data_IF_519111213618
#
_entry.id   IF_519111213618
#
_cell.length_a   1.000
_cell.length_b   1.000
_cell.length_c   1.000
_cell.angle_alpha   90.00
_cell.angle_beta   90.00
_cell.angle_gamma   90.00
#
_symmetry.space_group_name_H-M   'P 1'
#
loop_
_entity.id
_entity.type
_entity.pdbx_description
1 polymer ?
#
# COMPACT_ATOMS: atom_id res chain seq x y z
N UNK A 1 -38.98 -11.14 -45.95
CA UNK A 1 -38.94 -10.20 -45.10
C UNK A 1 -37.82 -10.49 -44.09
N UNK A 2 -37.11 -9.44 -43.77
CA UNK A 2 -36.11 -9.51 -42.98
C UNK A 2 -36.50 -9.25 -41.19
N UNK A 3 -36.48 -10.02 -40.38
CA UNK A 3 -36.82 -9.35 -38.54
C UNK A 3 -35.59 -9.93 -37.82
N UNK A 4 -34.99 -9.46 -38.08
CA UNK A 4 -33.96 -8.41 -37.14
C UNK A 4 -33.67 -9.58 -35.66
N UNK A 5 -32.79 -10.31 -35.33
CA UNK A 5 -32.01 -10.93 -34.12
C UNK A 5 -31.62 -10.00 -33.86
N UNK A 6 -32.17 -9.01 -32.80
CA UNK A 6 -31.35 -7.88 -31.89
C UNK A 6 -30.58 -8.51 -30.66
N UNK A 7 -29.06 -9.00 -31.51
CA UNK A 7 -28.18 -9.66 -30.03
C UNK A 7 -27.93 -7.90 -29.48
N UNK A 8 -28.80 -8.10 -28.08
CA UNK A 8 -28.10 -7.35 -27.04
C UNK A 8 -27.51 -7.84 -25.92
N UNK A 9 -26.30 -7.92 -26.19
CA UNK A 9 -24.88 -8.49 -25.72
C UNK A 9 -25.11 -7.04 -24.71
N UNK A 10 -25.58 -6.15 -23.46
CA UNK A 10 -25.21 -5.86 -22.98
C UNK A 10 -24.25 -6.80 -21.69
N UNK A 11 -22.92 -6.68 -22.66
CA UNK A 11 -21.80 -7.16 -21.48
C UNK A 11 -21.02 -5.99 -21.46
N UNK A 12 -21.44 -5.18 -20.18
CA UNK A 12 -21.28 -4.16 -19.47
C UNK A 12 -19.65 -4.41 -19.40
N UNK A 13 -18.27 -4.27 -20.10
CA UNK A 13 -17.36 -4.64 -19.25
C UNK A 13 -17.03 -3.65 -18.66
N UNK A 14 -17.39 -4.14 -17.14
CA UNK A 14 -16.78 -3.50 -15.82
C UNK A 14 -15.10 -4.01 -16.09
N UNK A 15 -14.36 -3.66 -17.25
CA UNK A 15 -12.70 -3.42 -16.90
C UNK A 15 -12.86 -2.49 -16.08
N UNK A 16 -12.97 -2.93 -14.48
CA UNK A 16 -12.14 -2.04 -13.77
C UNK A 16 -10.65 -1.73 -13.65
N UNK A 17 -10.24 -0.65 -14.48
CA UNK A 17 -9.17 -0.17 -14.57
C UNK A 17 -8.15 0.08 -13.56
N UNK A 18 -7.80 -0.92 -12.78
CA UNK A 18 -7.39 -0.48 -11.52
C UNK A 18 -6.09 0.11 -11.62
N UNK A 19 -4.85 0.41 -12.63
CA UNK A 19 -3.75 0.88 -13.23
C UNK A 19 -4.00 2.25 -13.47
N UNK A 20 -5.26 2.62 -14.05
CA UNK A 20 -5.92 4.19 -14.56
C UNK A 20 -5.44 5.16 -13.71
N UNK A 21 -6.19 5.57 -12.53
CA UNK A 21 -5.91 6.29 -11.66
C UNK A 21 -4.91 6.32 -10.80
N UNK A 22 -4.07 5.63 -10.54
CA UNK A 22 -2.66 5.28 -10.04
C UNK A 22 -1.62 6.04 -10.85
N UNK A 23 -1.76 6.26 -12.36
CA UNK A 23 -0.72 6.33 -13.31
C UNK A 23 -0.54 8.27 -12.93
N UNK A 24 0.82 8.11 -13.38
CA UNK A 24 0.43 9.65 -12.94
C UNK A 24 2.34 9.93 -12.28
N UNK A 25 2.94 11.04 -12.11
CA UNK A 25 3.83 11.78 -11.89
C UNK A 25 3.59 12.15 -10.59
N UNK A 26 4.24 12.48 -9.46
CA UNK A 26 3.80 12.21 -7.97
C UNK A 26 4.88 13.48 -7.28
N UNK A 27 4.24 14.50 -7.16
CA UNK A 27 5.68 15.63 -6.58
C UNK A 27 5.94 15.20 -4.85
N UNK A 28 6.87 14.90 -4.38
CA UNK A 28 7.54 14.35 -3.17
C UNK A 28 6.67 15.38 -1.71
N UNK A 29 5.82 14.73 -1.45
CA UNK A 29 5.23 15.37 0.44
C UNK A 29 6.53 15.48 0.98
N UNK A 30 6.28 14.20 1.48
CA UNK A 30 7.71 13.89 2.41
C UNK A 30 8.50 12.54 2.19
N UNK A 31 9.26 12.49 2.86
CA UNK A 31 10.47 11.14 2.34
C UNK A 31 11.26 11.00 3.92
N UNK A 32 10.88 9.87 4.23
CA UNK A 32 11.97 9.41 5.27
C UNK A 32 12.22 7.87 4.92
N UNK A 33 13.52 8.09 4.44
CA UNK A 33 14.35 6.28 4.13
C UNK A 33 15.87 6.47 4.64
N UNK A 34 16.20 5.41 4.77
CA UNK A 34 17.81 5.71 5.46
C UNK A 34 18.29 6.35 4.40
N UNK A 35 19.43 7.19 4.69
CA UNK A 35 20.67 8.42 4.28
C UNK A 35 20.62 7.88 2.94
N UNK A 36 21.71 6.84 2.34
CA UNK A 36 21.94 6.68 1.27
C UNK A 36 20.73 6.89 0.13
N UNK A 37 19.94 6.12 0.63
CA UNK A 37 18.74 6.19 -0.58
C UNK A 37 17.59 7.56 -0.27
N UNK A 38 17.69 8.51 0.79
CA UNK A 38 17.31 9.65 0.87
C UNK A 38 18.13 10.50 0.11
N UNK A 39 19.29 10.25 0.09
CA UNK A 39 20.39 11.44 -0.63
C UNK A 39 20.53 11.31 -1.88
N UNK A 40 19.93 9.97 -2.56
CA UNK A 40 19.77 9.76 -3.88
C UNK A 40 18.28 9.90 -4.60
N UNK A 41 17.35 9.84 -3.80
CA UNK A 41 15.89 10.36 -4.12
C UNK A 41 16.19 11.38 -5.53
N UNK A 42 15.27 11.14 -5.99
CA UNK A 42 14.75 12.85 -6.81
C UNK A 42 13.12 13.07 -6.40
N UNK A 43 12.90 14.08 -6.96
CA UNK A 43 11.92 14.84 -6.15
C UNK A 43 10.70 14.88 -7.42
N UNK A 44 10.34 13.97 -8.28
CA UNK A 44 9.11 13.13 -8.42
C UNK A 44 8.87 11.44 -8.66
N UNK A 45 8.49 11.05 -7.80
CA UNK A 45 8.32 9.77 -8.50
C UNK A 45 7.06 9.38 -9.21
N UNK A 46 6.94 8.16 -10.49
CA UNK A 46 6.92 8.37 -11.61
C UNK A 46 6.33 6.80 -11.78
N UNK A 47 4.68 6.47 -12.22
CA UNK A 47 4.41 6.05 -11.63
C UNK A 47 3.60 5.37 -13.16
N UNK A 48 3.67 4.19 -13.77
CA UNK A 48 3.66 3.68 -15.30
C UNK A 48 2.93 2.20 -15.35
N UNK A 49 1.66 1.79 -16.63
CA UNK A 49 0.95 0.55 -16.03
C UNK A 49 2.22 -0.17 -16.99
N UNK A 50 2.32 -1.44 -16.34
CA UNK A 50 2.79 -2.87 -17.16
C UNK A 50 2.25 -2.93 -18.45
N UNK A 51 3.10 -2.95 -19.57
CA UNK A 51 2.30 -3.39 -20.77
C UNK A 51 1.66 -4.52 -21.36
N UNK A 52 2.29 -5.39 -20.03
CA UNK A 52 1.58 -6.93 -20.43
C UNK A 52 0.61 -7.33 -19.20
N UNK A 53 1.06 -6.92 -17.99
CA UNK A 53 -0.02 -7.72 -16.55
C UNK A 53 -0.71 -5.99 -16.45
N UNK A 54 -2.46 -6.26 -16.52
CA UNK A 54 -3.08 -5.15 -16.40
C UNK A 54 -2.82 -4.99 -14.34
N UNK A 55 -2.85 -5.87 -13.51
CA UNK A 55 -2.82 -5.47 -12.34
C UNK A 55 -1.12 -5.03 -11.85
N UNK A 56 -0.13 -4.82 -12.73
CA UNK A 56 1.44 -4.10 -12.64
C UNK A 56 1.16 -3.00 -12.47
N UNK A 57 1.97 -2.39 -12.06
CA UNK A 57 2.60 -1.22 -12.00
C UNK A 57 3.77 -0.54 -11.96
N UNK A 58 4.41 0.03 -12.43
CA UNK A 58 6.12 0.29 -12.47
C UNK A 58 6.25 1.65 -11.77
N UNK A 59 6.61 1.41 -10.74
CA UNK A 59 7.39 3.08 -9.74
C UNK A 59 8.94 3.42 -9.78
N UNK A 60 9.20 4.54 -10.54
CA UNK A 60 10.60 4.74 -10.63
C UNK A 60 10.44 6.31 -9.77
N UNK A 61 12.21 6.54 -9.90
CA UNK A 61 12.69 7.33 -8.78
C UNK A 61 12.79 7.80 -7.68
N UNK A 62 12.06 6.56 -7.21
CA UNK A 62 12.26 6.70 -5.37
C UNK A 62 13.36 6.04 -4.95
N UNK A 63 14.01 5.15 -5.74
CA UNK A 63 15.40 5.05 -5.13
C UNK A 63 16.24 5.04 -5.93
N UNK A 64 16.76 6.02 -6.40
CA UNK A 64 17.74 6.66 -7.34
C UNK A 64 16.71 6.86 -8.13
N UNK A 65 17.38 6.47 -9.92
CA UNK A 65 16.81 6.73 -11.20
C UNK A 65 16.25 5.08 -11.13
N UNK A 66 16.34 4.33 -10.32
CA UNK A 66 15.89 3.09 -10.00
C UNK A 66 14.43 2.61 -10.34
N UNK A 67 13.79 1.81 -10.97
CA UNK A 67 12.41 1.20 -11.03
C UNK A 67 12.32 -0.12 -10.14
N UNK A 68 11.20 -0.03 -9.50
CA UNK A 68 10.66 -1.81 -9.10
C UNK A 68 9.21 -1.56 -9.43
N UNK A 69 8.01 -2.50 -9.37
CA UNK A 69 6.85 -2.65 -9.38
C UNK A 69 6.38 -3.05 -8.11
N UNK A 70 4.66 -2.94 -8.35
CA UNK A 70 3.69 -3.50 -7.29
C UNK A 70 2.63 -3.92 -7.77
N UNK A 71 1.97 -4.79 -7.33
CA UNK A 71 1.33 -5.51 -7.87
C UNK A 71 -0.41 -5.34 -7.18
N UNK A 72 -1.57 -5.20 -7.78
CA UNK A 72 -2.59 -4.48 -7.25
C UNK A 72 -3.50 -5.92 -6.21
N UNK A 73 -3.68 -5.27 -5.23
CA UNK A 73 -4.17 -5.84 -4.11
C UNK A 73 -5.66 -5.87 -3.95
N UNK A 74 -6.35 -4.79 -3.71
CA UNK A 74 -7.27 -4.15 -3.04
C UNK A 74 -7.83 -2.92 -4.35
N UNK A 75 -9.20 -2.52 -4.24
CA UNK A 75 -9.37 -1.04 -4.33
C UNK A 75 -10.77 -0.83 -4.25
N UNK A 76 -11.48 -0.35 -4.22
CA UNK A 76 -12.36 0.69 -3.95
C UNK A 76 -12.91 1.90 -4.04
N UNK A 77 -14.35 2.71 -3.96
CA UNK A 77 -14.29 3.70 -4.58
C UNK A 77 -13.02 4.92 -3.91
N UNK A 78 -12.46 4.87 -2.67
CA UNK A 78 -11.92 5.80 -2.21
C UNK A 78 -9.92 5.50 -2.51
N UNK A 79 -9.81 4.27 -2.33
CA UNK A 79 -8.60 3.55 -2.34
C UNK A 79 -8.09 2.66 -3.18
N UNK A 80 -6.57 2.55 -3.85
CA UNK A 80 -6.15 1.73 -4.44
C UNK A 80 -5.01 1.50 -3.80
N UNK A 81 -4.80 -0.22 -3.34
CA UNK A 81 -3.86 -0.92 -2.23
C UNK A 81 -2.80 -1.46 -3.43
N UNK A 82 -1.66 -1.56 -3.70
CA UNK A 82 -0.67 -2.66 -4.14
C UNK A 82 0.10 -2.45 -3.34
N UNK A 83 0.33 -4.47 -3.49
CA UNK A 83 1.52 -4.67 -3.04
C UNK A 83 3.11 -4.56 -3.15
N UNK A 84 4.20 -4.44 -2.98
CA UNK A 84 5.36 -4.73 -3.56
C UNK A 84 6.15 -5.45 -3.06
N UNK A 85 6.17 -6.63 -3.86
CA UNK A 85 7.05 -8.04 -3.59
C UNK A 85 8.01 -8.03 -3.53
N UNK A 86 9.02 -9.12 -2.62
CA UNK A 86 10.63 -8.30 -2.33
C UNK A 86 11.24 -8.63 -3.86
N UNK A 87 12.12 -7.67 -4.09
CA UNK A 87 13.03 -7.11 -5.05
C UNK A 87 13.83 -6.77 -4.27
N UNK A 88 15.00 -6.66 -5.41
CA UNK A 88 16.61 -5.47 -5.15
C UNK A 88 16.51 -4.07 -6.20
N UNK A 89 16.29 -3.06 -5.12
CA UNK A 89 16.00 -1.95 -6.43
C UNK A 89 17.65 -0.61 -5.96
N UNK A 90 18.07 -0.94 -7.00
CA UNK A 90 19.46 0.01 -6.70
C UNK A 90 20.11 -0.43 -5.53
N UNK A 91 20.36 -1.42 -5.13
CA UNK A 91 21.39 -1.70 -4.17
C UNK A 91 20.36 -1.73 -2.64
N UNK A 92 19.46 -0.97 -2.47
CA UNK A 92 18.31 -1.72 -1.89
C UNK A 92 17.59 -2.69 -1.60
N UNK A 93 17.56 -3.72 -0.47
CA UNK A 93 16.56 -4.86 -0.42
C UNK A 93 15.31 -4.55 -0.03
N UNK A 94 14.11 -4.80 -0.71
CA UNK A 94 12.81 -4.56 -0.39
C UNK A 94 12.23 -6.01 -0.04
N UNK A 95 12.06 -6.64 1.30
CA UNK A 95 11.52 -7.70 1.43
C UNK A 95 10.08 -7.51 1.51
N UNK A 96 9.69 -6.24 1.67
CA UNK A 96 8.03 -6.35 2.07
C UNK A 96 7.38 -4.62 1.92
N UNK A 97 6.53 -4.60 0.78
CA UNK A 97 5.91 -2.71 0.73
C UNK A 97 4.66 -3.28 0.16
N UNK A 98 3.96 -1.60 0.61
CA UNK A 98 2.79 -1.82 0.11
C UNK A 98 2.67 0.07 -0.79
N UNK A 99 1.59 0.08 -1.38
CA UNK A 99 1.40 1.94 -2.01
C UNK A 99 0.07 1.23 -2.15
N UNK A 100 -0.54 2.90 -1.08
CA UNK A 100 -1.83 3.12 -1.37
C UNK A 100 -2.37 4.23 -1.83
N UNK A 101 -2.84 4.70 -3.16
CA UNK A 101 -3.34 5.34 -3.51
C UNK A 101 -4.75 5.78 -3.19
N UNK A 102 -4.72 7.30 -2.81
CA UNK A 102 -5.78 7.96 -1.97
C UNK A 102 -6.50 8.34 -3.17
N UNK A 103 -7.93 8.19 -3.90
CA UNK A 103 -8.27 8.67 -5.01
C UNK A 103 -9.11 9.63 -4.85
N UNK A 104 -9.30 10.66 -3.90
CA UNK A 104 -9.97 11.58 -3.40
C UNK A 104 -8.92 12.65 -3.46
N UNK A 105 -8.13 12.19 -2.79
CA UNK A 105 -6.98 13.80 -2.45
C UNK A 105 -5.59 13.12 -3.41
N UNK A 106 -6.13 12.24 -4.73
CA UNK A 106 -4.94 12.23 -5.42
C UNK A 106 -3.79 12.04 -5.06
N UNK A 107 -3.59 11.66 -3.42
CA UNK A 107 -2.35 11.59 -2.98
C UNK A 107 -1.78 9.88 -3.05
N UNK A 108 -0.49 9.40 -3.30
CA UNK A 108 -0.05 8.35 -3.24
C UNK A 108 1.16 8.23 -1.57
N UNK A 109 0.83 7.15 -0.85
CA UNK A 109 1.81 6.76 0.44
C UNK A 109 2.69 5.36 0.00
N UNK A 110 3.89 5.55 -0.08
CA UNK A 110 4.59 4.12 -0.86
C UNK A 110 5.38 4.13 0.74
N UNK A 111 5.13 2.76 1.06
CA UNK A 111 6.06 2.30 2.04
C UNK A 111 6.92 0.91 1.93
N UNK A 112 8.41 0.61 2.13
CA UNK A 112 8.91 -0.34 1.97
C UNK A 112 9.73 -0.64 3.04
N UNK A 113 9.74 -2.25 3.24
CA UNK A 113 10.36 -2.32 4.83
C UNK A 113 9.86 -1.70 5.74
N UNK A 114 8.59 -1.35 6.21
CA UNK A 114 7.39 -0.72 7.18
C UNK A 114 6.22 -2.03 7.31
N UNK A 115 6.57 -2.84 8.14
CA UNK A 115 5.31 -3.43 8.28
C UNK A 115 4.55 -2.78 9.11
N UNK A 116 4.39 -1.91 10.05
CA UNK A 116 3.37 -1.41 10.67
C UNK A 116 2.74 -0.46 9.73
N UNK A 117 3.23 0.03 8.88
CA UNK A 117 2.67 0.80 7.61
C UNK A 117 1.96 -0.12 6.20
N UNK A 118 2.17 -1.24 6.56
CA UNK A 118 2.06 -1.99 5.43
C UNK A 118 1.09 -3.43 6.21
N UNK A 119 0.37 -3.17 7.48
CA UNK A 119 -0.23 -3.84 7.57
C UNK A 119 -1.62 -3.79 7.86
N UNK A 120 -2.39 -5.27 7.61
CA UNK A 120 -4.15 -5.59 7.02
C UNK A 120 -4.23 -5.22 5.68
N UNK A 121 -2.75 -5.36 5.07
CA UNK A 121 -2.67 -5.75 3.35
C UNK A 121 -2.67 -7.56 3.22
N UNK A 122 -1.80 -7.89 4.29
CA UNK A 122 -1.58 -9.75 3.80
C UNK A 122 -3.17 -9.94 4.30
N UNK A 123 -3.77 -11.55 4.24
CA UNK A 123 -4.48 -12.29 4.87
C UNK A 123 -3.66 -12.90 6.50
N UNK A 124 -2.52 -12.99 6.45
CA UNK A 124 -1.67 -13.06 7.39
C UNK A 124 -1.45 -12.25 8.40
N UNK A 125 -2.16 -10.61 8.41
CA UNK A 125 -2.00 -9.56 9.17
C UNK A 125 -3.15 -10.18 10.48
N UNK A 126 -4.32 -11.13 9.56
CA UNK A 126 -5.09 -11.12 10.49
C UNK A 126 -5.71 -12.58 10.60
N UNK A 127 -4.51 -13.20 10.40
CA UNK A 127 -4.55 -15.00 10.64
C UNK A 127 -4.85 -15.12 12.12
N UNK A 128 -5.28 -16.02 13.12
CA UNK A 128 -5.07 -16.95 14.02
C UNK A 128 -6.15 -15.53 14.98
N UNK A 129 -7.12 -15.46 14.38
CA UNK A 129 -8.77 -15.23 15.34
C UNK A 129 -8.60 -16.13 16.68
N UNK A 130 -8.69 -15.30 17.77
CA UNK A 130 -9.10 -15.97 18.80
C UNK A 130 -9.92 -15.45 19.87
N UNK A 131 -10.70 -15.77 20.78
CA UNK A 131 -11.40 -15.27 21.98
C UNK A 131 -11.45 -15.64 22.84
N UNK A 132 -11.06 -15.42 23.99
CA UNK A 132 -10.56 -15.75 25.64
C UNK A 132 -11.18 -15.18 26.57
N UNK A 133 -11.44 -15.59 28.13
CA UNK A 133 -11.37 -14.82 29.13
C UNK A 133 -9.85 -13.59 29.07
N UNK A 134 -9.15 -13.22 28.47
CA UNK A 134 -7.79 -12.59 28.42
C UNK A 134 -7.96 -11.58 27.13
N UNK A 135 -9.02 -11.91 26.41
CA UNK A 135 -9.81 -10.50 25.43
C UNK A 135 -9.59 -11.66 23.79
N UNK A 136 -9.97 -10.92 23.29
CA UNK A 136 -10.31 -11.07 21.79
C UNK A 136 -8.67 -10.57 21.00
N UNK A 137 -8.39 -11.51 20.21
CA UNK A 137 -7.19 -11.50 19.33
C UNK A 137 -7.29 -11.47 17.81
N UNK A 138 -7.13 -10.92 17.05
CA UNK A 138 -7.91 -11.38 15.73
C UNK A 138 -6.27 -10.33 14.64
N UNK A 139 -5.27 -11.39 14.40
CA UNK A 139 -4.25 -11.47 13.50
C UNK A 139 -3.09 -10.28 14.66
N UNK A 140 -2.74 -8.96 13.87
CA UNK A 140 -1.97 -8.56 14.66
C UNK A 140 -2.57 -7.60 15.85
N UNK A 141 -3.89 -7.43 15.62
CA UNK A 141 -5.05 -6.34 16.64
C UNK A 141 -5.29 -7.45 17.79
N UNK A 142 -5.05 -6.76 18.87
CA UNK A 142 -5.40 -7.53 20.57
C UNK A 142 -6.39 -6.55 21.09
N UNK A 143 -7.84 -6.93 22.10
CA UNK A 143 -8.18 -6.35 22.37
C UNK A 143 -7.98 -7.18 24.03
N UNK A 144 -7.18 -6.67 25.04
CA UNK A 144 -7.37 -7.41 25.92
C UNK A 144 -8.63 -6.85 27.01
N UNK A 145 -9.22 -8.03 28.42
CA UNK A 145 -10.45 -7.89 28.86
C UNK A 145 -10.15 -6.53 29.81
N UNK A 146 -8.92 -5.80 30.01
CA UNK A 146 -8.47 -4.60 31.18
C UNK A 146 -8.87 -3.34 29.93
N UNK A 147 -9.55 -3.40 28.82
CA UNK A 147 -9.42 -2.23 28.28
C UNK A 147 -7.85 -2.22 27.59
N UNK A 148 -7.02 -3.06 27.45
CA UNK A 148 -5.53 -2.63 26.83
C UNK A 148 -5.73 -2.94 24.96
N UNK A 149 -5.80 -2.27 23.76
CA UNK A 149 -5.34 -2.28 22.56
C UNK A 149 -4.44 -2.54 22.12
N UNK A 150 -4.23 -3.21 21.48
CA UNK A 150 -2.54 -3.05 20.78
C UNK A 150 -2.56 -3.79 18.99
N UNK A 151 -2.33 -2.65 18.53
CA UNK A 151 -2.60 -3.01 17.03
C UNK A 151 -1.28 -2.50 16.15
N UNK A 152 0.00 -2.84 14.98
CA UNK A 152 1.02 -2.16 14.57
C UNK A 152 1.64 -1.20 14.97
N UNK A 153 2.06 -1.70 16.14
CA UNK A 153 3.07 -0.91 17.12
C UNK A 153 2.74 -0.15 17.95
N UNK A 154 1.26 0.25 17.87
CA UNK A 154 0.38 1.45 19.09
C UNK A 154 -0.25 0.66 20.02
N UNK A 155 0.26 1.08 21.09
CA UNK A 155 -0.82 0.64 22.37
C UNK A 155 -1.32 1.64 23.00
N UNK A 156 -2.78 1.51 23.14
CA UNK A 156 -4.23 1.92 23.79
C UNK A 156 -3.69 1.33 25.24
N UNK A 157 -3.51 2.20 26.41
CA UNK A 157 -3.88 1.81 28.20
C UNK A 157 -4.36 2.86 28.76
N UNK A 158 -4.92 2.54 30.17
CA UNK A 158 -5.17 3.71 30.78
C UNK A 158 -4.03 4.39 31.60
N UNK A 159 -2.50 4.21 31.19
CA UNK A 159 -1.41 4.91 30.93
C UNK A 159 -1.29 6.12 29.73
N UNK A 160 -2.16 5.90 28.56
CA UNK A 160 -2.29 6.66 27.38
C UNK A 160 -2.08 6.01 26.03
N UNK A 161 -1.37 6.51 25.17
CA UNK A 161 -1.10 5.97 23.94
C UNK A 161 0.59 5.97 23.77
N UNK A 162 1.08 4.63 23.62
CA UNK A 162 2.55 4.34 23.16
C UNK A 162 2.53 3.86 21.94
N UNK A 163 3.42 4.22 21.07
CA UNK A 163 3.83 4.20 20.20
C UNK A 163 5.57 3.89 19.38
N UNK A 164 5.22 2.80 19.39
CA UNK A 164 6.82 2.12 18.70
C UNK A 164 7.32 2.93 17.84
N UNK A 165 8.32 4.13 17.98
CA UNK A 165 8.90 4.81 17.04
C UNK A 165 9.76 3.66 16.49
N UNK A 166 10.48 3.10 16.76
CA UNK A 166 11.25 2.54 16.03
C UNK A 166 10.74 1.89 14.77
N UNK A 167 9.92 1.30 14.74
CA UNK A 167 9.20 0.09 14.35
C UNK A 167 7.98 1.23 12.81
N UNK A 168 7.62 2.34 13.36
CA UNK A 168 6.97 3.42 12.75
C UNK A 168 7.87 3.90 11.84
N UNK A 169 9.01 4.51 12.00
CA UNK A 169 10.05 5.18 11.21
C UNK A 169 11.18 3.77 10.71
N UNK A 170 10.59 2.76 10.25
CA UNK A 170 11.69 1.61 9.97
C UNK A 170 11.48 2.00 8.18
N UNK A 171 12.30 1.56 7.24
CA UNK A 171 12.24 1.32 6.13
C UNK A 171 12.46 3.13 5.59
N UNK A 172 11.72 2.82 4.48
CA UNK A 172 11.22 3.84 3.06
C UNK A 172 9.90 4.10 3.33
N UNK A 173 9.75 5.47 3.11
CA UNK A 173 8.36 5.86 3.67
C UNK A 173 8.15 7.21 2.50
N UNK A 174 7.60 6.97 1.84
CA UNK A 174 7.16 8.06 0.89
C UNK A 174 5.63 8.65 0.51
N UNK A 175 5.06 10.35 0.60
CA UNK A 175 4.13 10.11 0.64
C UNK A 175 4.15 11.68 -0.84
N UNK A 176 3.16 12.02 -1.37
CA UNK A 176 3.38 12.46 -3.09
C UNK A 176 2.15 12.71 -3.58
N UNK A 177 2.22 14.22 -3.81
CA UNK A 177 0.63 14.60 -4.28
C UNK A 177 0.76 14.10 -6.33
N UNK A 178 -0.90 13.66 -6.67
CA UNK A 178 -0.31 13.44 -7.74
C UNK A 178 -0.30 14.73 -8.80
N UNK A 179 0.52 15.12 -9.84
CA UNK A 179 0.51 16.25 -10.75
C UNK A 179 -0.84 16.43 -11.85
#
# INVERSE_FOLDING_TARGET
MKKIILLASILGAFSVTFAQSVVGSYTQSALIAPDQIRDAAQTDVKITPDKTQKNKIWISNLIGGSTFYAIANASDEDKAVYNVPAQTVGGYAVKLGCVIFDKEENEIAIALNNKSQCFGISQSDYDNVSVSKKGVNAGGVKVSSNGEISAGGTKVSKKGVEVDVKGALAGLQYVGKKN
#
